data_IF_929762620632
#
_entry.id   IF_929762620632
#
_cell.length_a   1.000
_cell.length_b   1.000
_cell.length_c   1.000
_cell.angle_alpha   90.00
_cell.angle_beta   90.00
_cell.angle_gamma   90.00
#
_symmetry.space_group_name_H-M   'P 1'
#
loop_
_entity.id
_entity.type
_entity.pdbx_description
1 polymer ?
#
# COMPACT_ATOMS: atom_id res chain seq x y z
N UNK A 1 -10.97 -5.93 17.89
CA UNK A 1 -11.48 -5.38 17.00
C UNK A 1 -12.34 -5.58 16.25
N UNK A 2 -12.94 -6.76 15.82
CA UNK A 2 -14.05 -6.77 15.01
C UNK A 2 -15.31 -6.77 15.80
N UNK A 3 -15.36 -7.29 17.45
CA UNK A 3 -16.52 -6.83 18.39
C UNK A 3 -16.87 -5.58 19.01
N UNK A 4 -15.92 -4.72 18.46
CA UNK A 4 -15.50 -3.17 18.45
C UNK A 4 -16.44 -2.43 17.31
N UNK A 5 -16.98 -3.30 16.18
CA UNK A 5 -17.25 -2.41 15.19
C UNK A 5 -17.12 -1.93 14.12
N UNK A 6 -15.94 -2.43 14.04
CA UNK A 6 -14.71 -2.07 12.84
C UNK A 6 -15.11 -2.19 11.52
N UNK A 7 -14.72 -1.48 10.52
CA UNK A 7 -15.53 -1.79 9.23
C UNK A 7 -15.04 -2.14 8.30
N UNK A 8 -13.57 -2.53 8.27
CA UNK A 8 -12.31 -2.88 7.85
C UNK A 8 -10.90 -3.31 8.49
N UNK A 9 -10.29 -4.48 8.45
CA UNK A 9 -8.64 -4.73 8.70
C UNK A 9 -8.00 -4.21 7.89
N UNK A 10 -7.28 -3.32 8.85
CA UNK A 10 -5.94 -2.79 7.89
C UNK A 10 -4.31 -3.53 8.97
N UNK A 11 -3.79 -4.36 7.75
CA UNK A 11 -2.83 -4.98 7.84
C UNK A 11 -1.53 -4.14 7.27
N UNK A 12 -0.77 -3.15 8.48
CA UNK A 12 -0.10 -2.54 7.38
C UNK A 12 1.82 -2.46 8.34
N UNK A 13 2.27 -1.87 7.17
CA UNK A 13 3.72 -1.67 7.61
C UNK A 13 4.54 -2.77 7.70
N UNK A 14 3.93 -3.77 6.77
CA UNK A 14 4.13 -4.79 6.27
C UNK A 14 6.04 -5.33 5.69
N UNK A 15 6.82 -5.53 6.75
CA UNK A 15 8.22 -6.11 6.17
C UNK A 15 8.69 -7.05 5.94
N UNK A 16 7.60 -8.13 6.03
CA UNK A 16 7.54 -9.59 6.11
C UNK A 16 6.40 -10.36 5.47
N UNK A 17 6.57 -11.18 4.39
CA UNK A 17 5.07 -11.48 3.58
C UNK A 17 4.83 -12.67 4.50
N UNK A 18 5.43 -13.50 5.03
CA UNK A 18 5.34 -14.66 6.38
C UNK A 18 4.53 -14.00 7.16
N UNK A 19 4.76 -13.05 7.97
CA UNK A 19 3.95 -12.65 8.88
C UNK A 19 2.89 -11.96 8.62
N UNK A 20 2.46 -11.31 7.58
CA UNK A 20 1.14 -10.94 6.99
C UNK A 20 0.49 -11.90 6.47
N UNK A 21 1.21 -13.23 5.83
CA UNK A 21 0.21 -14.32 5.77
C UNK A 21 -0.60 -14.70 7.36
N UNK A 22 0.00 -14.86 7.92
CA UNK A 22 0.18 -15.16 9.27
C UNK A 22 -1.50 -14.47 10.05
N UNK A 23 -1.18 -13.32 9.44
CA UNK A 23 -2.31 -11.84 9.95
C UNK A 23 -3.28 -12.54 9.27
N UNK A 24 -3.07 -12.55 7.89
CA UNK A 24 -4.68 -13.02 6.73
C UNK A 24 -4.98 -14.45 7.17
N UNK A 25 -4.38 -15.34 7.48
CA UNK A 25 -4.66 -16.49 8.34
C UNK A 25 -5.36 -16.32 9.59
N UNK A 26 -5.14 -15.53 10.45
CA UNK A 26 -5.60 -15.24 11.48
C UNK A 26 -7.29 -14.30 11.58
N UNK A 27 -7.14 -13.71 10.65
CA UNK A 27 -8.68 -13.04 10.16
C UNK A 27 -9.51 -13.98 9.40
N UNK A 28 -9.40 -15.15 8.54
CA UNK A 28 -9.89 -15.68 7.95
C UNK A 28 -10.21 -16.83 8.84
N UNK A 29 -9.72 -17.24 10.11
CA UNK A 29 -10.30 -18.09 10.77
C UNK A 29 -11.45 -17.13 11.64
N UNK A 30 -11.51 -15.82 11.72
CA UNK A 30 -12.86 -15.60 12.59
C UNK A 30 -13.54 -15.71 11.73
N UNK A 31 -13.51 -15.72 9.96
CA UNK A 31 -14.70 -16.17 9.46
C UNK A 31 -15.17 -17.46 9.26
N UNK A 32 -14.60 -18.39 9.84
CA UNK A 32 -14.58 -19.30 9.62
C UNK A 32 -15.28 -20.08 11.53
N UNK A 33 -14.93 -19.42 12.20
CA UNK A 33 -15.37 -18.94 13.54
C UNK A 33 -17.23 -18.60 12.93
N UNK A 34 -17.31 -17.91 12.26
CA UNK A 34 -18.87 -17.70 12.14
C UNK A 34 -18.85 -16.03 12.22
N UNK A 35 -17.79 -15.35 12.47
CA UNK A 35 -17.85 -14.15 12.17
C UNK A 35 -17.62 -13.53 10.60
N UNK A 36 -18.89 -12.23 10.84
CA UNK A 36 -18.89 -11.38 9.80
C UNK A 36 -17.92 -11.46 8.94
N UNK A 37 -17.44 -11.74 7.52
CA UNK A 37 -16.19 -11.02 6.92
C UNK A 37 -16.22 -9.53 6.87
N UNK A 38 -15.19 -9.04 6.69
CA UNK A 38 -14.98 -7.95 6.98
C UNK A 38 -13.54 -7.67 5.73
N UNK A 39 -13.37 -6.69 5.02
CA UNK A 39 -12.55 -5.86 4.11
C UNK A 39 -11.57 -5.94 4.44
N UNK A 40 -10.20 -6.20 4.19
CA UNK A 40 -9.04 -6.37 4.13
C UNK A 40 -8.01 -5.66 3.37
N UNK A 41 -7.31 -5.02 3.86
CA UNK A 41 -6.43 -3.52 3.72
C UNK A 41 -5.09 -4.02 4.03
N UNK A 42 -4.34 -4.07 2.84
CA UNK A 42 -2.82 -5.06 3.42
C UNK A 42 -2.10 -3.73 2.67
N UNK A 43 -0.78 -3.35 3.86
CA UNK A 43 -0.23 -2.51 3.10
C UNK A 43 1.49 -2.59 3.59
N UNK A 44 2.46 -2.79 2.54
CA UNK A 44 3.59 -3.16 2.67
C UNK A 44 4.57 -2.04 3.30
N UNK A 45 5.86 -2.22 3.51
CA UNK A 45 6.83 -1.07 3.47
C UNK A 45 8.11 -1.58 3.10
N UNK A 46 8.65 -0.86 1.55
CA UNK A 46 9.62 -0.90 1.04
C UNK A 46 10.95 -0.35 2.03
N UNK A 47 11.71 -1.06 2.59
CA UNK A 47 12.36 -0.22 3.62
C UNK A 47 13.57 0.31 3.20
N UNK A 48 14.03 0.58 2.08
CA UNK A 48 15.32 1.17 1.66
C UNK A 48 15.20 1.57 -0.11
N UNK A 49 16.22 2.13 -0.63
CA UNK A 49 16.67 2.35 -1.86
C UNK A 49 16.98 0.97 -2.92
N UNK A 50 16.72 -0.32 -2.29
CA UNK A 50 17.00 -1.45 -2.91
C UNK A 50 15.56 -1.97 -3.63
N UNK A 51 14.46 -1.21 -3.15
CA UNK A 51 12.96 -0.90 -3.56
C UNK A 51 12.58 -2.80 -3.45
N UNK A 52 12.73 -2.63 -2.01
CA UNK A 52 12.24 -4.36 -1.59
C UNK A 52 11.34 -4.37 -0.37
N UNK A 53 10.75 -4.77 0.12
CA UNK A 53 10.87 -4.99 1.29
C UNK A 53 11.84 -5.58 2.49
N UNK A 54 11.63 -5.38 3.68
CA UNK A 54 12.51 -6.02 4.32
C UNK A 54 13.24 -8.17 4.16
N UNK A 55 11.99 -8.28 4.22
CA UNK A 55 12.12 -9.65 3.46
C UNK A 55 12.83 -9.96 2.05
N UNK A 56 13.10 -8.86 1.09
CA UNK A 56 13.62 -8.40 -0.25
C UNK A 56 12.83 -8.98 -1.38
N UNK A 57 11.46 -8.87 -1.21
CA UNK A 57 10.29 -9.25 -2.26
C UNK A 57 10.31 -7.49 -3.04
N UNK A 58 10.61 -7.76 -4.29
CA UNK A 58 9.82 -6.70 -5.28
C UNK A 58 8.51 -6.56 -4.85
N UNK A 59 7.81 -5.23 -5.35
CA UNK A 59 6.59 -4.80 -5.40
C UNK A 59 5.08 -5.68 -5.45
N UNK A 60 5.96 -6.14 -7.22
CA UNK A 60 5.00 -7.39 -8.00
C UNK A 60 5.22 -8.89 -7.46
N UNK A 61 6.50 -8.67 -6.38
CA UNK A 61 6.27 -10.49 -5.60
C UNK A 61 5.63 -10.24 -4.58
N UNK A 62 5.69 -9.06 -3.84
CA UNK A 62 5.15 -9.06 -2.98
C UNK A 62 2.97 -9.21 -3.26
N UNK A 63 2.82 -8.44 -3.88
CA UNK A 63 1.73 -8.53 -4.29
C UNK A 63 0.97 -9.99 -4.87
N UNK A 64 1.92 -10.61 -5.67
CA UNK A 64 1.39 -11.92 -5.86
C UNK A 64 1.87 -12.82 -4.62
N UNK A 65 2.45 -12.75 -3.82
CA UNK A 65 2.59 -13.60 -2.56
C UNK A 65 1.14 -13.36 -1.86
N UNK A 66 0.38 -11.89 -1.87
CA UNK A 66 -0.80 -11.98 -1.08
C UNK A 66 -1.95 -11.75 -1.65
N UNK A 67 -2.22 -11.94 -2.77
CA UNK A 67 -3.62 -11.46 -4.29
C UNK A 67 -4.31 -12.39 -3.32
N UNK A 68 -3.90 -14.01 -3.22
CA UNK A 68 -5.06 -14.84 -2.82
C UNK A 68 -6.28 -14.54 -1.76
N UNK A 69 -5.96 -13.66 -1.16
CA UNK A 69 -6.61 -12.71 0.25
C UNK A 69 -7.61 -12.27 0.08
N UNK A 70 -7.33 -11.73 -2.02
CA UNK A 70 -8.68 -11.10 -2.10
C UNK A 70 -8.74 -9.80 -1.57
N UNK A 71 -7.87 -8.71 -0.97
CA UNK A 71 -7.79 -7.23 -0.22
C UNK A 71 -8.75 -6.30 -1.25
N UNK A 72 -9.25 -5.76 -0.34
CA UNK A 72 -9.92 -4.68 -0.77
C UNK A 72 -9.04 -3.43 -1.22
N UNK A 73 -7.95 -2.93 -0.80
CA UNK A 73 -6.97 -2.42 -1.20
C UNK A 73 -5.58 -3.06 -0.82
N UNK A 74 -4.83 -2.41 -1.72
CA UNK A 74 -3.37 -3.11 -1.24
C UNK A 74 -2.19 -1.39 -1.74
N UNK A 75 -1.08 -1.79 -1.17
CA UNK A 75 -0.41 -0.64 -1.02
C UNK A 75 1.15 -0.48 -0.21
N UNK A 76 1.30 0.61 -0.36
CA UNK A 76 2.12 0.73 0.10
C UNK A 76 2.47 1.76 1.62
N UNK A 77 3.49 1.84 2.39
CA UNK A 77 3.52 2.96 3.69
C UNK A 77 5.25 2.96 4.53
N UNK A 78 4.77 4.01 5.27
CA UNK A 78 5.88 4.31 5.92
C UNK A 78 7.15 4.10 4.95
N UNK A 79 8.70 4.60 5.52
CA UNK A 79 10.33 4.01 5.35
C UNK A 79 10.48 5.15 4.28
N UNK A 80 9.80 5.74 3.59
CA UNK A 80 9.66 6.15 2.18
C UNK A 80 9.34 7.44 2.54
N UNK A 81 9.09 8.72 1.99
CA UNK A 81 9.18 9.96 1.48
C UNK A 81 7.91 10.04 0.07
N UNK A 82 7.71 10.51 0.01
CA UNK A 82 6.64 10.43 -1.89
C UNK A 82 7.53 10.30 -2.44
N UNK A 83 8.29 11.25 -2.52
CA UNK A 83 9.29 11.46 -4.26
C UNK A 83 10.07 9.67 -4.40
N UNK A 84 10.79 9.18 -3.40
CA UNK A 84 11.12 7.82 -3.17
C UNK A 84 10.40 6.16 -3.05
N UNK A 85 9.11 6.58 -3.26
CA UNK A 85 7.87 5.89 -3.05
C UNK A 85 7.56 5.64 -4.38
N UNK A 86 7.25 6.67 -5.16
CA UNK A 86 6.70 6.77 -6.73
C UNK A 86 7.17 5.26 -7.56
N UNK A 87 8.08 5.08 -7.45
CA UNK A 87 8.21 3.97 -8.84
C UNK A 87 7.43 2.58 -7.87
N UNK A 88 7.77 2.12 -6.66
CA UNK A 88 7.11 1.22 -6.51
C UNK A 88 5.45 1.37 -6.34
N UNK A 89 4.89 2.58 -6.18
CA UNK A 89 3.08 2.89 -6.35
C UNK A 89 3.13 2.28 -8.10
N UNK A 90 4.04 2.98 -9.00
CA UNK A 90 3.87 2.74 -10.52
C UNK A 90 3.59 1.30 -10.50
N UNK A 91 4.96 0.68 -10.42
CA UNK A 91 4.97 -1.11 -10.06
C UNK A 91 3.66 -1.80 -9.91
N UNK A 92 3.28 -1.44 -8.18
CA UNK A 92 2.46 -1.97 -7.94
C UNK A 92 0.85 -1.48 -8.62
N UNK A 93 0.24 -0.16 -8.91
CA UNK A 93 -0.60 0.31 -10.22
C UNK A 93 -0.44 -0.68 -11.51
N UNK A 94 0.03 -1.26 -11.76
CA UNK A 94 0.61 -1.87 -12.54
C UNK A 94 0.09 -3.32 -12.76
N UNK A 95 0.17 -3.63 -11.57
CA UNK A 95 -0.21 -5.45 -11.59
C UNK A 95 -0.94 -6.15 -10.73
N UNK A 96 -1.73 -4.98 -9.95
CA UNK A 96 -2.52 -4.96 -8.50
C UNK A 96 -3.97 -5.36 -9.06
N UNK A 97 -4.51 -6.20 -9.38
CA UNK A 97 -6.39 -6.55 -9.41
C UNK A 97 -7.16 -5.80 -8.86
N UNK A 98 -6.85 -4.91 -8.12
CA UNK A 98 -7.60 -4.35 -6.65
C UNK A 98 -7.11 -2.93 -6.55
N UNK A 99 -7.63 -2.64 -5.49
CA UNK A 99 -7.23 -1.06 -5.34
C UNK A 99 -5.65 -0.37 -5.06
N UNK A 100 -5.17 0.29 -4.98
CA UNK A 100 -3.94 0.55 -4.82
C UNK A 100 -4.39 1.99 -3.82
N UNK A 101 -3.51 1.96 -2.71
CA UNK A 101 -3.55 3.14 -1.76
C UNK A 101 -1.77 3.24 -1.62
N UNK A 102 -1.77 4.58 -0.91
CA UNK A 102 0.08 4.97 -1.01
C UNK A 102 -0.25 6.25 0.27
N UNK A 103 0.33 5.53 1.05
CA UNK A 103 0.76 6.78 1.93
C UNK A 103 2.17 6.95 2.92
N UNK A 104 2.71 8.05 2.39
CA UNK A 104 4.22 7.89 2.63
C UNK A 104 4.53 8.37 3.84
N UNK A 105 5.93 8.71 4.26
CA UNK A 105 6.02 9.27 5.35
C UNK A 105 6.27 11.07 4.88
N UNK A 106 6.44 12.01 5.35
CA UNK A 106 6.81 13.70 5.25
C UNK A 106 7.93 13.49 4.68
N UNK A 107 8.71 12.82 4.10
CA UNK A 107 9.59 12.95 3.91
C UNK A 107 10.65 11.79 4.59
N UNK A 108 12.05 11.77 4.09
CA UNK A 108 12.81 11.04 5.14
C UNK A 108 13.03 11.87 6.54
N UNK A 109 13.29 10.95 7.47
CA UNK A 109 13.94 11.77 9.03
C UNK A 109 15.27 12.56 8.76
N UNK A 110 15.00 13.41 9.54
CA UNK A 110 16.70 13.80 9.50
C UNK A 110 17.46 13.70 10.61
N UNK A 111 18.66 14.46 10.64
CA UNK A 111 19.29 13.30 11.70
C UNK A 111 19.17 13.51 12.88
N UNK A 112 18.10 14.32 13.35
CA UNK A 112 17.44 14.44 14.84
C UNK A 112 16.28 13.15 15.08
N UNK A 113 15.89 12.62 13.69
CA UNK A 113 14.79 11.74 13.74
C UNK A 113 13.51 12.61 13.47
N UNK A 114 13.71 13.69 12.86
CA UNK A 114 12.21 14.90 12.80
C UNK A 114 12.04 15.06 11.42
N UNK A 115 10.84 15.06 11.26
CA UNK A 115 10.35 15.37 9.44
C UNK A 115 9.96 16.60 9.19
N UNK A 116 10.67 17.49 7.80
CA UNK A 116 10.95 18.69 7.44
C UNK A 116 10.07 18.96 6.22
N UNK A 117 9.69 17.89 5.85
CA UNK A 117 8.78 17.88 5.08
C UNK A 117 7.53 19.14 5.23
N UNK A 118 6.99 20.00 4.45
CA UNK A 118 5.81 20.66 4.56
C UNK A 118 4.37 20.27 3.92
N UNK A 119 3.09 20.27 4.51
CA UNK A 119 2.52 20.31 4.08
C UNK A 119 1.66 19.98 2.84
N UNK A 120 2.27 21.33 2.01
CA UNK A 120 2.07 21.27 0.28
C UNK A 120 2.97 20.60 -0.46
N UNK A 121 4.19 20.45 -0.34
CA UNK A 121 5.11 19.47 -0.79
C UNK A 121 4.57 17.97 -0.07
N UNK A 122 4.33 17.38 0.39
CA UNK A 122 3.56 16.28 0.39
C UNK A 122 2.47 16.16 -0.35
N UNK A 123 1.80 17.25 -0.23
CA UNK A 123 0.23 17.39 -1.13
C UNK A 123 0.39 17.26 -2.54
N UNK A 124 1.66 17.95 -2.92
CA UNK A 124 1.77 18.24 -4.26
C UNK A 124 2.74 16.51 -5.01
N UNK A 125 3.20 16.09 -4.11
CA UNK A 125 3.13 14.59 -4.84
C UNK A 125 2.43 13.65 -4.63
N UNK A 126 1.06 13.71 -4.07
CA UNK A 126 0.12 12.72 -3.93
C UNK A 126 -0.92 13.30 -5.17
N UNK A 127 -1.06 14.53 -5.34
CA UNK A 127 -1.10 15.20 -6.20
C UNK A 127 -1.44 14.33 -7.65
N UNK A 128 0.59 14.44 -8.04
CA UNK A 128 0.43 13.91 -9.17
C UNK A 128 0.25 12.87 -9.63
N UNK A 129 0.61 11.99 -8.23
CA UNK A 129 0.12 10.45 -8.24
C UNK A 129 -1.40 9.95 -8.40
N UNK A 130 -2.40 11.15 -7.86
CA UNK A 130 -3.58 10.85 -8.15
C UNK A 130 -4.35 10.99 -9.87
N UNK A 131 -3.37 11.65 -10.26
CA UNK A 131 -3.71 13.00 -11.90
C UNK A 131 -3.15 11.83 -12.77
N UNK A 132 -1.97 10.94 -12.24
CA UNK A 132 -1.14 10.03 -12.97
C UNK A 132 -2.29 8.61 -13.21
N UNK A 133 -2.98 8.60 -12.28
CA UNK A 133 -3.73 7.73 -12.31
C UNK A 133 -3.08 6.04 -11.81
N UNK A 134 -2.25 7.01 -10.64
CA UNK A 134 -1.31 5.36 -10.01
C UNK A 134 -2.04 5.12 -8.58
N UNK A 135 -2.88 5.47 -7.82
CA UNK A 135 -3.95 5.17 -6.88
C UNK A 135 -5.08 5.79 -6.60
N UNK A 136 -5.78 4.68 -5.67
CA UNK A 136 -7.14 4.68 -5.12
C UNK A 136 -7.13 5.74 -3.81
N UNK A 137 -6.65 5.39 -2.89
CA UNK A 137 -6.48 5.60 -1.57
C UNK A 137 -5.33 6.79 -1.38
N UNK A 138 -4.47 7.70 -0.97
CA UNK A 138 -4.04 8.54 -0.42
C UNK A 138 -3.96 8.83 1.16
N UNK A 139 -3.02 9.29 1.82
CA UNK A 139 -2.78 9.42 3.15
C UNK A 139 -1.50 9.49 3.47
N UNK A 140 -0.96 9.38 4.87
CA UNK A 140 -0.11 9.82 5.20
C UNK A 140 0.60 9.02 6.47
N UNK A 141 1.93 8.71 6.51
CA UNK A 141 2.21 8.40 7.55
C UNK A 141 3.38 8.65 8.43
N UNK A 142 4.55 8.31 9.49
CA UNK A 142 5.41 9.47 9.61
C UNK A 142 5.57 10.95 9.55
N UNK A 143 5.57 11.85 10.17
CA UNK A 143 5.81 13.07 10.40
C UNK A 143 4.68 14.02 9.66
N UNK A 144 3.54 12.82 9.28
CA UNK A 144 2.30 14.11 8.75
C UNK A 144 1.79 14.16 9.71
N UNK A 145 1.17 15.23 9.82
CA UNK A 145 -0.17 16.22 10.40
C UNK A 145 -1.53 16.12 9.85
N UNK A 146 -2.62 16.69 10.52
CA UNK A 146 -4.09 17.29 9.98
C UNK A 146 -3.76 17.93 9.32
N UNK A 147 -2.64 19.11 9.16
CA UNK A 147 -1.89 19.91 7.81
C UNK A 147 -1.99 19.16 6.89
N UNK A 148 -1.14 18.38 6.66
CA UNK A 148 -0.90 17.24 5.88
C UNK A 148 -2.19 16.96 5.15
N UNK A 149 -3.11 16.07 5.69
CA UNK A 149 -3.94 15.53 5.06
C UNK A 149 -5.19 16.32 4.72
N UNK A 150 -5.17 17.70 5.21
CA UNK A 150 -5.84 18.37 4.67
C UNK A 150 -5.64 18.92 3.44
N UNK A 151 -3.97 19.37 3.08
CA UNK A 151 -3.61 19.84 1.93
C UNK A 151 -3.97 18.52 0.85
N UNK A 152 -3.83 17.58 0.84
CA UNK A 152 -3.46 16.05 0.06
C UNK A 152 -4.96 15.87 -0.45
N UNK A 153 -6.05 16.03 0.65
CA UNK A 153 -7.23 16.20 -0.08
C UNK A 153 -8.12 17.58 -0.72
N UNK A 154 -7.72 18.42 -0.31
CA UNK A 154 -7.62 19.81 -1.05
C UNK A 154 -7.41 19.42 -2.37
N UNK A 155 -5.88 18.97 -2.58
CA UNK A 155 -5.35 18.78 -4.21
C UNK A 155 -5.97 17.77 -4.90
N UNK A 156 -6.04 16.22 -4.25
CA UNK A 156 -6.48 15.55 -4.92
C UNK A 156 -8.14 15.25 -5.16
N UNK A 157 -8.81 16.18 -4.28
CA UNK A 157 -10.26 16.24 -4.92
C UNK A 157 -10.62 16.96 -6.11
N UNK A 158 -11.72 15.49 -6.75
CA UNK A 158 -11.91 15.79 -8.15
C UNK A 158 -11.40 15.10 -9.19
N UNK A 159 -10.15 14.71 -8.57
CA UNK A 159 -9.26 13.50 -9.43
C UNK A 159 -10.20 12.36 -9.71
N UNK A 160 -10.06 12.04 -10.59
CA UNK A 160 -10.91 10.21 -10.94
C UNK A 160 -9.73 9.56 -10.63
N UNK A 161 -10.48 8.41 -9.20
CA UNK A 161 -9.46 7.46 -8.80
C UNK A 161 -8.74 6.30 -10.00
N UNK A 162 -7.49 5.64 -9.30
CA UNK A 162 -6.80 4.70 -10.84
C UNK A 162 -7.94 3.94 -11.16
N UNK A 163 -7.68 3.35 -12.51
CA UNK A 163 -9.07 2.55 -12.76
C UNK A 163 -8.61 0.97 -12.74
N UNK A 164 -9.40 0.06 -11.89
CA UNK A 164 -8.44 -1.12 -11.47
C UNK A 164 -8.51 -2.13 -12.87
N UNK A 165 -7.24 -2.75 -13.52
CA UNK A 165 -7.07 -2.93 -14.51
C UNK A 165 -7.67 -4.66 -14.30
N UNK A 166 -8.04 -4.91 -15.47
CA UNK A 166 -8.69 -6.07 -15.77
C UNK A 166 -7.27 -7.13 -16.35
N UNK A 167 -7.10 -8.26 -15.35
CA UNK A 167 -5.72 -9.30 -15.55
C UNK A 167 -6.33 -10.44 -16.35
N UNK A 168 -5.09 -10.94 -17.51
CA UNK A 168 -5.62 -12.28 -18.19
C UNK A 168 -5.33 -13.26 -16.76
N UNK A 169 -6.15 -14.24 -16.57
CA UNK A 169 -5.43 -14.82 -15.75
C UNK A 169 -4.66 -16.31 -16.16
N UNK A 170 -3.36 -15.66 -15.29
CA UNK A 170 -2.10 -16.51 -16.01
C UNK A 170 -1.30 -16.95 -14.67
N UNK A 171 -0.10 -18.22 -14.94
CA UNK A 171 0.49 -18.65 -13.39
C UNK A 171 1.45 -17.56 -12.73
N UNK A 172 0.89 -17.36 -11.68
CA UNK A 172 1.78 -15.69 -11.07
C UNK A 172 2.59 -16.14 -9.47
N UNK A 173 3.12 -16.69 -9.86
CA UNK A 173 4.82 -17.27 -8.72
C UNK A 173 5.38 -15.74 -7.65
N UNK A 174 5.55 -16.26 -6.41
CA UNK A 174 6.62 -15.09 -5.93
C UNK A 174 7.81 -15.87 -5.26
N UNK A 175 8.55 -15.42 -5.09
CA UNK A 175 10.20 -15.79 -4.23
C UNK A 175 10.42 -14.35 -3.81
N UNK A 176 12.04 -13.91 -4.06
CA UNK A 176 11.93 -12.54 -4.06
C UNK A 176 11.91 -11.80 -5.25
N UNK A 177 11.33 -12.60 -6.42
CA UNK A 177 10.75 -12.07 -7.41
C UNK A 177 9.92 -12.47 -8.10
N UNK A 178 8.97 -12.04 -8.67
CA UNK A 178 8.06 -12.24 -9.59
C UNK A 178 8.29 -13.24 -10.55
N UNK A 179 7.70 -14.39 -10.74
CA UNK A 179 7.39 -15.06 -11.71
C UNK A 179 6.20 -15.01 -12.56
N UNK A 180 5.76 -15.09 -14.13
CA UNK A 180 4.73 -14.73 -14.92
C UNK A 180 5.03 -15.57 -15.71
N UNK A 181 4.43 -17.08 -15.65
CA UNK A 181 4.28 -18.02 -17.17
C UNK A 181 3.55 -17.21 -18.23
N UNK A 182 4.58 -16.70 -18.83
CA UNK A 182 3.82 -16.35 -20.21
C UNK A 182 3.17 -17.17 -20.99
N UNK A 183 2.02 -17.08 -21.30
CA UNK A 183 1.26 -17.76 -22.30
C UNK A 183 1.39 -17.30 -23.74
#
# INVERSE_FOLDING_TARGET
>A
LHHGGVDIFLIETVFDTLNCKAAIKAIKDLEDEGLEPLPLWISGTITDRSGRTLSGQTAEAFWNSIRHARPFAVGFNCALGAELMRPHIAELSRVADTLVSAYPNAGLPNAMGQYDEQPHETAHFLEEWAQSGLVNIVGGCCGTTPDHIRHVAEEVTGVTPRAVPERPVALRLAGLEPFELAS
#
